data_IF_448109855705
#
_entry.id   IF_448109855705
#
_cell.length_a   1.000
_cell.length_b   1.000
_cell.length_c   1.000
_cell.angle_alpha   90.00
_cell.angle_beta   90.00
_cell.angle_gamma   90.00
#
_symmetry.space_group_name_H-M   'P 1'
#
loop_
_entity.id
_entity.type
_entity.pdbx_description
1 polymer ?
#
# COMPACT_ATOMS: atom_id res chain seq x y z
N UNK A 1 -5.77 27.26 -18.27
CA UNK A 1 -6.35 28.28 -18.40
C UNK A 1 -7.07 28.65 -17.81
N UNK A 2 -7.26 27.78 -16.43
CA UNK A 2 -7.90 28.17 -15.61
C UNK A 2 -7.66 28.97 -14.27
N UNK A 3 -5.74 28.46 -14.04
CA UNK A 3 -4.60 29.24 -13.52
C UNK A 3 -4.06 30.48 -14.03
N UNK A 4 -4.60 30.93 -15.06
CA UNK A 4 -4.39 32.13 -15.69
C UNK A 4 -5.70 33.32 -16.00
N UNK A 5 -6.49 33.07 -15.12
CA UNK A 5 -7.94 34.00 -15.14
C UNK A 5 -7.65 35.54 -14.79
N UNK A 6 -6.61 35.81 -14.08
CA UNK A 6 -6.17 37.16 -13.67
C UNK A 6 -5.39 38.32 -14.28
N UNK A 7 -4.28 37.32 -15.46
CA UNK A 7 -3.83 38.03 -16.60
C UNK A 7 -4.86 37.81 -17.81
N UNK A 8 -6.00 37.13 -17.92
CA UNK A 8 -6.61 37.10 -19.01
C UNK A 8 -7.37 38.64 -18.82
N UNK A 9 -7.95 38.06 -17.51
CA UNK A 9 -8.89 39.24 -17.42
C UNK A 9 -8.22 40.67 -17.42
N UNK A 10 -7.10 40.83 -16.80
CA UNK A 10 -6.06 42.23 -16.76
C UNK A 10 -5.91 42.57 -18.24
N UNK A 11 -5.40 41.98 -19.26
CA UNK A 11 -5.19 41.75 -20.42
C UNK A 11 -6.81 42.48 -21.79
N UNK A 12 -7.90 42.29 -21.06
CA UNK A 12 -9.26 42.40 -21.37
C UNK A 12 -9.52 43.57 -20.82
N UNK A 13 -9.40 43.75 -19.92
CA UNK A 13 -9.25 45.41 -19.13
C UNK A 13 -8.59 46.46 -19.73
N UNK A 14 -8.05 46.31 -20.26
CA UNK A 14 -6.94 47.01 -21.05
C UNK A 14 -7.49 47.14 -22.30
N UNK A 15 -7.35 46.40 -23.11
CA UNK A 15 -8.12 46.48 -24.50
C UNK A 15 -9.64 47.05 -24.40
N UNK A 16 -10.33 47.35 -23.72
CA UNK A 16 -11.94 47.42 -23.53
C UNK A 16 -11.54 48.95 -22.86
N UNK A 17 -10.63 49.54 -21.82
CA UNK A 17 -10.38 50.80 -21.52
C UNK A 17 -10.42 51.56 -22.57
N UNK A 18 -9.35 50.70 -23.49
CA UNK A 18 -8.46 51.52 -24.67
C UNK A 18 -9.78 52.20 -25.77
N UNK A 19 -10.64 51.17 -25.89
CA UNK A 19 -11.71 51.29 -26.99
C UNK A 19 -12.55 52.13 -26.12
N UNK A 20 -12.95 51.83 -24.97
CA UNK A 20 -14.03 52.85 -24.12
C UNK A 20 -13.70 54.42 -24.28
N UNK A 21 -12.17 54.62 -23.73
CA UNK A 21 -11.99 55.89 -23.88
C UNK A 21 -11.97 56.65 -25.21
N UNK A 22 -12.30 55.80 -26.37
CA UNK A 22 -12.46 56.48 -27.73
C UNK A 22 -13.90 56.88 -27.99
N UNK A 23 -14.72 56.60 -26.49
CA UNK A 23 -16.31 56.96 -26.67
C UNK A 23 -16.46 58.01 -25.55
N UNK A 24 -15.44 58.17 -24.77
CA UNK A 24 -15.60 58.91 -23.63
C UNK A 24 -16.33 58.64 -22.35
N UNK A 25 -16.12 56.67 -22.20
CA UNK A 25 -16.51 56.27 -21.24
C UNK A 25 -15.14 55.88 -20.48
N UNK A 26 -15.11 55.93 -19.05
CA UNK A 26 -14.27 55.54 -18.38
C UNK A 26 -15.11 54.38 -17.47
N UNK A 27 -13.84 53.21 -17.63
CA UNK A 27 -14.28 51.64 -16.81
C UNK A 27 -13.05 51.76 -15.65
N UNK A 28 -13.55 51.25 -14.55
CA UNK A 28 -13.26 51.34 -13.67
C UNK A 28 -12.89 49.33 -13.40
N UNK A 29 -13.55 48.78 -12.99
CA UNK A 29 -13.81 47.67 -12.95
C UNK A 29 -14.28 46.81 -13.88
N UNK A 30 -14.16 45.61 -14.01
CA UNK A 30 -14.31 43.93 -15.22
C UNK A 30 -14.67 42.99 -14.36
N UNK A 31 -15.67 42.42 -14.47
CA UNK A 31 -15.98 41.19 -13.78
C UNK A 31 -16.30 40.02 -15.23
N UNK A 32 -15.92 39.30 -14.99
CA UNK A 32 -16.15 37.63 -15.93
C UNK A 32 -17.04 37.39 -15.37
N UNK A 33 -18.47 36.72 -15.80
CA UNK A 33 -18.89 36.11 -14.91
C UNK A 33 -19.27 34.77 -15.72
N UNK A 34 -19.41 35.08 -17.04
CA UNK A 34 -19.20 33.27 -17.88
C UNK A 34 -18.60 33.22 -18.74
N UNK A 35 -17.95 32.09 -18.65
CA UNK A 35 -16.92 31.86 -19.80
C UNK A 35 -17.14 30.72 -20.46
N UNK A 36 -17.52 30.29 -21.59
CA UNK A 36 -18.31 28.79 -22.20
C UNK A 36 -17.11 28.47 -23.13
N UNK A 37 -16.52 27.75 -22.78
CA UNK A 37 -15.52 26.94 -23.87
C UNK A 37 -16.25 25.81 -24.67
N UNK A 38 -15.95 25.86 -26.08
CA UNK A 38 -16.55 25.16 -26.88
C UNK A 38 -16.88 23.35 -26.04
N UNK A 39 -17.60 22.62 -26.90
CA UNK A 39 -17.52 21.40 -26.45
C UNK A 39 -16.49 20.30 -26.95
N UNK A 40 -15.72 20.38 -28.16
CA UNK A 40 -14.47 20.10 -28.56
C UNK A 40 -13.52 20.56 -27.47
N UNK A 41 -12.89 22.05 -27.26
CA UNK A 41 -12.33 22.09 -26.53
C UNK A 41 -12.32 21.34 -24.53
N UNK A 42 -13.49 21.30 -24.49
CA UNK A 42 -14.10 21.36 -23.12
C UNK A 42 -12.93 19.42 -22.98
N UNK A 43 -13.73 18.57 -23.96
CA UNK A 43 -13.52 16.95 -24.10
C UNK A 43 -12.04 17.13 -24.42
N UNK A 44 -11.18 17.73 -25.26
CA UNK A 44 -9.80 17.44 -25.30
C UNK A 44 -8.98 17.92 -24.16
N UNK A 45 -9.19 18.80 -23.11
CA UNK A 45 -8.68 19.07 -21.63
C UNK A 45 -9.21 18.20 -21.51
N UNK A 46 -10.13 17.12 -20.93
CA UNK A 46 -10.71 16.26 -20.25
C UNK A 46 -9.30 15.27 -20.35
N UNK A 47 -9.55 14.70 -22.07
CA UNK A 47 -8.87 13.63 -22.27
C UNK A 47 -7.54 14.36 -22.11
N UNK A 48 -6.52 15.39 -21.89
CA UNK A 48 -4.94 15.24 -21.38
C UNK A 48 -5.24 15.45 -20.04
N UNK A 49 -5.94 16.09 -19.09
CA UNK A 49 -6.40 15.30 -17.61
C UNK A 49 -6.07 13.86 -17.23
N UNK A 50 -7.12 13.52 -17.82
CA UNK A 50 -7.09 12.26 -18.12
C UNK A 50 -5.50 10.82 -18.33
N UNK A 51 -5.24 11.36 -19.37
CA UNK A 51 -3.77 10.76 -19.78
C UNK A 51 -2.91 11.26 -18.67
N UNK A 52 -2.66 12.83 -18.31
CA UNK A 52 -1.76 12.78 -17.20
C UNK A 52 -1.67 11.90 -15.61
N UNK A 53 -3.26 12.19 -15.44
CA UNK A 53 -3.48 11.48 -14.21
C UNK A 53 -3.00 9.90 -14.69
N UNK A 54 -3.56 8.92 -15.65
CA UNK A 54 -2.90 7.71 -15.78
C UNK A 54 -1.92 7.48 -15.77
N UNK A 55 -0.75 8.12 -16.20
CA UNK A 55 0.50 8.28 -16.53
C UNK A 55 1.25 8.86 -15.43
N UNK A 56 0.97 9.28 -14.61
CA UNK A 56 1.23 9.41 -12.81
C UNK A 56 0.64 8.36 -11.66
N UNK A 57 -0.68 7.55 -12.05
CA UNK A 57 -0.78 6.46 -11.98
C UNK A 57 0.22 5.38 -11.72
N UNK A 58 0.49 5.46 -13.32
CA UNK A 58 1.26 4.27 -13.88
C UNK A 58 2.61 4.51 -13.30
N UNK A 59 3.21 5.43 -13.12
CA UNK A 59 4.20 5.94 -12.35
C UNK A 59 4.79 5.22 -10.62
N UNK A 60 4.12 6.03 -10.41
CA UNK A 60 3.45 5.13 -9.00
C UNK A 60 3.24 3.79 -8.67
N UNK A 61 2.56 2.97 -9.39
CA UNK A 61 2.62 1.87 -9.33
C UNK A 61 3.53 0.78 -9.33
N UNK A 62 4.58 1.56 -10.58
CA UNK A 62 6.05 1.30 -10.82
C UNK A 62 6.84 1.38 -9.79
N UNK A 63 6.80 2.81 -9.17
CA UNK A 63 7.96 2.51 -8.38
C UNK A 63 7.26 1.99 -6.77
N UNK A 64 5.52 1.90 -6.44
CA UNK A 64 5.85 0.97 -5.29
C UNK A 64 5.81 -0.67 -5.20
N UNK A 65 5.97 -1.39 -6.79
CA UNK A 65 6.42 -2.26 -6.82
C UNK A 65 7.91 -2.62 -6.65
N UNK A 66 8.69 -1.98 -7.38
CA UNK A 66 9.88 -0.89 -6.88
C UNK A 66 10.41 -1.39 -5.50
N UNK A 67 9.89 -0.61 -4.65
CA UNK A 67 10.10 -0.71 -3.22
C UNK A 67 9.56 -2.03 -2.70
N UNK A 68 8.27 -2.22 -2.98
CA UNK A 68 8.15 -3.83 -2.40
C UNK A 68 8.91 -4.80 -2.43
N UNK A 69 9.81 -4.84 -4.10
CA UNK A 69 10.35 -5.70 -4.02
C UNK A 69 12.04 -5.63 -3.46
N UNK A 70 12.36 -4.41 -3.12
CA UNK A 70 13.43 -4.09 -2.64
C UNK A 70 13.01 -4.07 -0.87
N UNK A 71 11.96 -4.38 -0.17
CA UNK A 71 11.48 -4.54 1.26
C UNK A 71 11.97 -5.77 1.47
N UNK A 72 11.22 -6.69 0.44
CA UNK A 72 10.97 -8.39 0.64
C UNK A 72 12.77 -8.64 0.31
N UNK A 73 13.11 -8.39 -0.69
CA UNK A 73 14.79 -8.89 -0.28
C UNK A 73 15.58 -8.76 0.91
N UNK A 74 15.47 -6.90 1.52
CA UNK A 74 15.86 -6.43 2.86
C UNK A 74 15.04 -7.33 3.93
N UNK A 75 14.18 -7.83 3.72
CA UNK A 75 13.73 -9.12 4.87
C UNK A 75 14.21 -10.21 4.97
N UNK A 76 14.52 -10.90 3.64
CA UNK A 76 14.91 -12.01 3.26
C UNK A 76 15.94 -12.09 3.36
N UNK A 77 17.38 -11.01 3.53
CA UNK A 77 18.49 -10.99 3.77
C UNK A 77 18.39 -10.95 5.73
N UNK A 78 17.54 -10.26 6.23
CA UNK A 78 17.44 -9.65 7.89
C UNK A 78 17.00 -11.51 8.32
N UNK A 79 16.25 -11.65 7.87
CA UNK A 79 15.98 -13.52 8.51
C UNK A 79 17.08 -14.03 8.23
N UNK A 80 17.58 -14.09 6.91
CA UNK A 80 18.79 -14.87 6.64
C UNK A 80 19.74 -14.76 7.81
N UNK A 81 20.26 -13.33 7.85
CA UNK A 81 21.68 -13.03 8.68
C UNK A 81 21.35 -13.04 10.09
N UNK A 82 19.74 -12.94 10.63
CA UNK A 82 19.37 -13.61 11.54
C UNK A 82 19.41 -14.82 12.17
N UNK A 83 19.09 -15.45 11.31
CA UNK A 83 19.02 -17.36 11.07
C UNK A 83 20.75 -17.74 11.48
N UNK A 84 21.46 -16.88 10.58
CA UNK A 84 22.73 -17.69 10.81
C UNK A 84 23.74 -17.25 12.30
N UNK A 85 23.28 -15.94 12.80
CA UNK A 85 23.37 -15.58 13.97
C UNK A 85 23.06 -16.46 15.08
N UNK A 86 22.00 -16.79 15.06
CA UNK A 86 21.12 -17.77 16.03
C UNK A 86 21.95 -19.00 15.67
N UNK A 87 21.97 -19.68 14.75
CA UNK A 87 22.87 -21.08 14.22
C UNK A 87 23.75 -21.11 15.18
N UNK A 88 24.98 -20.03 14.87
CA UNK A 88 26.59 -19.45 15.54
C UNK A 88 25.90 -19.64 16.97
N UNK A 89 25.41 -18.60 17.73
CA UNK A 89 24.94 -18.92 19.09
C UNK A 89 24.60 -20.05 19.84
N UNK A 90 23.59 -20.98 19.15
CA UNK A 90 23.24 -22.13 19.32
C UNK A 90 24.61 -22.94 19.51
N UNK A 91 25.29 -22.88 18.37
CA UNK A 91 26.38 -23.96 18.45
C UNK A 91 27.66 -23.09 19.48
N UNK A 92 27.46 -22.08 19.85
CA UNK A 92 28.72 -21.84 21.01
C UNK A 92 27.58 -22.23 21.97
N UNK A 93 26.18 -22.05 22.77
CA UNK A 93 25.96 -22.19 23.79
C UNK A 93 25.26 -23.70 24.38
N UNK A 94 25.58 -24.84 23.28
CA UNK A 94 25.60 -26.46 23.56
C UNK A 94 24.56 -27.02 23.24
N UNK A 95 24.45 -28.13 22.90
CA UNK A 95 23.42 -29.25 22.51
C UNK A 95 22.21 -29.10 23.85
N UNK A 96 22.72 -28.97 25.30
CA UNK A 96 22.45 -29.18 26.42
C UNK A 96 20.94 -27.52 26.24
N UNK A 97 20.78 -26.81 25.52
CA UNK A 97 20.06 -25.60 25.34
C UNK A 97 18.99 -26.01 24.15
N UNK A 98 19.14 -27.24 23.49
CA UNK A 98 18.29 -27.67 22.70
C UNK A 98 17.66 -28.94 23.04
N UNK A 99 18.19 -30.41 23.69
CA UNK A 99 17.10 -30.66 24.28
C UNK A 99 16.58 -29.61 25.90
N UNK A 100 16.81 -28.71 26.22
CA UNK A 100 15.89 -27.95 27.08
C UNK A 100 14.79 -27.66 26.36
N UNK A 101 14.78 -27.23 25.17
CA UNK A 101 13.98 -26.44 24.35
C UNK A 101 13.20 -27.56 23.87
N UNK A 102 13.39 -28.78 23.55
CA UNK A 102 12.60 -30.17 23.41
C UNK A 102 12.10 -30.45 24.25
N UNK A 103 12.33 -30.60 25.25
CA UNK A 103 11.47 -30.81 26.40
C UNK A 103 10.40 -29.75 27.31
N UNK A 104 10.47 -28.32 26.88
CA UNK A 104 9.33 -27.39 26.96
C UNK A 104 8.45 -27.83 25.96
N UNK A 105 9.08 -27.63 24.39
CA UNK A 105 8.33 -28.16 23.63
C UNK A 105 6.82 -29.16 23.55
N UNK A 106 8.16 -30.16 24.40
CA UNK A 106 7.14 -31.47 24.52
C UNK A 106 6.13 -31.16 25.58
N UNK A 107 6.52 -30.84 26.56
CA UNK A 107 5.13 -30.25 27.51
C UNK A 107 4.18 -29.08 26.94
N UNK A 108 4.88 -28.66 26.73
CA UNK A 108 3.70 -27.83 25.52
C UNK A 108 2.16 -28.39 25.17
N UNK A 109 3.10 -29.52 23.76
CA UNK A 109 2.48 -29.92 23.07
C UNK A 109 1.60 -31.23 24.23
N UNK A 110 1.99 -31.45 25.86
CA UNK A 110 1.45 -32.39 25.92
C UNK A 110 0.03 -31.70 26.71
N UNK A 111 0.37 -30.63 27.28
CA UNK A 111 -0.51 -29.93 27.97
C UNK A 111 -1.52 -29.18 26.50
N UNK A 112 -1.14 -28.99 25.59
CA UNK A 112 -2.36 -28.67 24.61
C UNK A 112 -3.17 -29.82 24.31
N UNK A 113 -2.78 -31.27 24.40
CA UNK A 113 -3.46 -32.35 24.05
C UNK A 113 -4.16 -32.83 25.46
N UNK A 114 -3.48 -32.88 26.40
CA UNK A 114 -4.38 -32.94 27.57
C UNK A 114 -6.04 -32.03 27.94
N UNK A 115 -5.36 -30.89 26.82
CA UNK A 115 -6.66 -29.97 27.23
C UNK A 115 -7.97 -30.54 26.05
N UNK A 116 -7.34 -31.22 25.28
CA UNK A 116 -8.01 -31.28 23.24
C UNK A 116 -8.56 -32.66 23.92
N UNK A 117 -9.85 -32.18 23.84
CA UNK A 117 -11.11 -33.50 23.87
C UNK A 117 -11.35 -34.37 23.33
N UNK A 118 -10.31 -34.80 22.06
CA UNK A 118 -9.67 -36.12 21.22
C UNK A 118 -8.73 -36.55 21.34
N UNK A 119 -8.35 -36.22 22.54
CA UNK A 119 -6.99 -37.09 22.82
C UNK A 119 -7.54 -38.59 24.03
N UNK A 120 -7.39 -39.95 23.64
CA UNK A 120 -7.32 -41.10 25.01
C UNK A 120 -6.35 -41.36 25.14
N UNK A 121 -5.73 -41.97 26.30
CA UNK A 121 -4.99 -41.94 26.92
C UNK A 121 -5.10 -43.72 27.32
N UNK A 122 -4.17 -44.39 26.65
CA UNK A 122 -4.64 -45.63 26.51
C UNK A 122 -3.89 -46.32 27.39
N UNK A 123 -3.98 -47.34 28.67
CA UNK A 123 -2.89 -47.66 29.46
C UNK A 123 -2.28 -48.69 28.22
N UNK A 124 -1.05 -49.34 28.85
CA UNK A 124 -0.04 -50.09 28.12
C UNK A 124 -0.49 -51.58 28.12
N UNK A 125 -1.47 -51.56 29.06
CA UNK A 125 -1.64 -53.27 29.56
C UNK A 125 -3.07 -53.97 28.61
N UNK A 126 -4.15 -52.66 28.07
CA UNK A 126 -5.56 -53.28 27.79
C UNK A 126 -5.72 -53.36 26.42
N UNK A 127 -5.64 -54.68 25.52
CA UNK A 127 -6.03 -54.70 24.36
C UNK A 127 -7.64 -54.53 23.97
N UNK A 128 -7.72 -53.21 24.03
CA UNK A 128 -9.01 -52.91 23.76
C UNK A 128 -9.04 -52.88 21.99
N UNK A 129 -9.91 -53.32 21.06
CA UNK A 129 -10.37 -53.47 19.75
C UNK A 129 -11.23 -51.79 19.75
N UNK A 130 -10.35 -51.38 18.65
CA UNK A 130 -11.38 -49.80 18.56
C UNK A 130 -11.89 -50.14 17.18
N UNK A 131 -13.34 -50.10 17.40
CA UNK A 131 -14.04 -50.66 15.84
C UNK A 131 -13.65 -48.52 15.62
N UNK A 132 -12.99 -48.37 14.24
CA UNK A 132 -13.00 -47.12 13.69
C UNK A 132 -13.90 -47.48 12.20
N UNK A 133 -15.01 -46.67 12.58
CA UNK A 133 -16.06 -46.21 11.38
C UNK A 133 -14.67 -46.09 9.82
N UNK A 134 -14.95 -46.80 9.18
CA UNK A 134 -14.01 -46.25 8.11
C UNK A 134 -14.44 -45.23 7.27
N UNK A 135 -13.98 -44.24 7.01
CA UNK A 135 -14.25 -42.73 6.43
C UNK A 135 -12.87 -42.86 5.19
#
# INVERSE_FOLDING_TARGET
MITQRESVSHRVSLELSERAKQFGILLDDIAITHLSFGREFTDAVEMKQVAQQEAEKARYLVETAEQMKVAAVTTAEGDAQAAKLLAQAFKEAGDGLIELRKIEAAEEIAERMAKSRNVVYLPNNQNTLFNMPAV
#
